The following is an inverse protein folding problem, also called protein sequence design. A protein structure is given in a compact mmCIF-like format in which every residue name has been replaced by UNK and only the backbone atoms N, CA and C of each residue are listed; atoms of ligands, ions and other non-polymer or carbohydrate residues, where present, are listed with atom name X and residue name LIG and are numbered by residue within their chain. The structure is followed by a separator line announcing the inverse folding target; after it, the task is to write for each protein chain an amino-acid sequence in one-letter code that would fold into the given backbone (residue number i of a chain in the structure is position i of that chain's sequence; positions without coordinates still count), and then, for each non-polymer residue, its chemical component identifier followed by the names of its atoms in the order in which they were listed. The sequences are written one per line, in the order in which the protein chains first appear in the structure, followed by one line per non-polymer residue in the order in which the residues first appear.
data_IF_837370964975
#
_entry.id   IF_837370964975
#
_cell.length_a   1.000
_cell.length_b   1.000
_cell.length_c   1.000
_cell.angle_alpha   90.00
_cell.angle_beta   90.00
_cell.angle_gamma   90.00
#
_symmetry.space_group_name_H-M   'P 1'
#
loop_
_entity.id
_entity.type
_entity.pdbx_description
1 polymer ?
#
# COMPACT_ATOMS: atom_id res chain seq x y z
N UNK A 1 -43.02 -44.83 -11.35
CA UNK A 1 -43.11 -44.54 -10.16
C UNK A 1 -41.75 -44.29 -9.80
N UNK A 2 -41.56 -42.35 -9.41
CA UNK A 2 -40.52 -41.70 -8.63
C UNK A 2 -40.51 -41.78 -7.31
N UNK A 3 -39.40 -42.79 -6.76
CA UNK A 3 -38.94 -42.98 -5.19
C UNK A 3 -37.85 -41.46 -5.22
N UNK A 4 -39.15 -40.13 -4.88
CA UNK A 4 -38.44 -39.11 -4.68
C UNK A 4 -37.56 -39.47 -2.78
N UNK A 5 -36.71 -39.80 -3.07
CA UNK A 5 -35.39 -39.71 -1.38
C UNK A 5 -35.57 -38.35 -0.31
N UNK A 6 -36.42 -38.78 0.38
CA UNK A 6 -36.21 -36.85 1.53
C UNK A 6 -35.16 -37.14 1.95
N UNK A 7 -34.14 -35.74 1.62
CA UNK A 7 -33.00 -35.29 2.48
C UNK A 7 -33.69 -35.24 3.83
N UNK A 8 -32.82 -36.19 4.68
CA UNK A 8 -32.98 -36.50 6.37
C UNK A 8 -32.69 -34.68 6.96
N UNK A 9 -33.40 -34.23 7.72
CA UNK A 9 -32.99 -33.37 8.72
C UNK A 9 -31.68 -33.31 9.18
N UNK A 10 -31.64 -34.33 9.78
CA UNK A 10 -29.96 -34.98 10.82
C UNK A 10 -28.90 -35.23 9.51
N UNK A 11 -29.23 -35.15 8.42
CA UNK A 11 -28.11 -34.98 7.34
C UNK A 11 -27.66 -33.78 7.05
N UNK A 12 -28.76 -32.66 6.90
CA UNK A 12 -28.41 -31.40 7.02
C UNK A 12 -27.40 -30.50 8.05
N UNK A 13 -28.19 -30.84 9.19
CA UNK A 13 -27.84 -30.68 10.77
C UNK A 13 -26.33 -31.21 10.94
N UNK A 14 -25.76 -32.53 10.86
CA UNK A 14 -24.54 -33.05 10.63
C UNK A 14 -23.78 -32.02 9.81
N UNK A 15 -24.29 -31.26 8.36
CA UNK A 15 -23.15 -31.26 7.34
C UNK A 15 -23.04 -29.52 8.00
N UNK A 16 -23.94 -28.65 8.10
CA UNK A 16 -23.49 -27.53 9.23
C UNK A 16 -22.73 -27.10 9.93
N UNK A 17 -23.15 -28.27 10.85
CA UNK A 17 -21.96 -28.47 11.65
C UNK A 17 -20.74 -28.65 11.75
N UNK A 18 -20.47 -29.81 10.57
CA UNK A 18 -18.90 -29.53 10.10
C UNK A 18 -18.48 -28.52 9.59
N UNK A 19 -19.00 -27.80 8.61
CA UNK A 19 -19.20 -26.48 8.11
C UNK A 19 -18.51 -25.36 9.21
N UNK A 20 -19.18 -25.23 10.14
CA UNK A 20 -19.21 -24.08 11.04
C UNK A 20 -17.76 -24.44 11.35
N UNK A 21 -17.01 -25.73 12.50
CA UNK A 21 -16.10 -26.09 12.87
C UNK A 21 -14.72 -25.13 11.37
N UNK A 22 -15.15 -25.91 10.56
CA UNK A 22 -13.97 -25.51 9.53
C UNK A 22 -14.28 -24.00 9.47
N UNK A 23 -15.10 -23.23 9.27
CA UNK A 23 -15.14 -22.10 8.64
C UNK A 23 -14.78 -20.93 10.35
N UNK A 24 -15.14 -21.60 11.46
CA UNK A 24 -14.73 -20.99 12.91
C UNK A 24 -12.54 -20.67 12.59
N UNK A 25 -12.31 -22.34 12.09
CA UNK A 25 -11.02 -21.68 11.65
C UNK A 25 -10.09 -21.29 11.15
N UNK A 26 -11.23 -21.39 9.94
CA UNK A 26 -10.84 -20.88 8.69
C UNK A 26 -10.83 -18.99 8.19
N UNK A 27 -11.56 -18.54 8.87
CA UNK A 27 -12.11 -16.99 8.91
C UNK A 27 -11.47 -16.49 9.64
N UNK A 28 -10.39 -16.47 10.56
CA UNK A 28 -9.64 -15.25 11.01
C UNK A 28 -8.28 -15.32 10.19
N UNK A 29 -7.66 -16.68 10.06
CA UNK A 29 -6.80 -16.87 9.42
C UNK A 29 -6.94 -16.12 7.68
N UNK A 30 -7.70 -15.80 7.32
CA UNK A 30 -8.60 -15.55 5.83
C UNK A 30 -8.38 -13.97 5.84
N UNK A 31 -8.44 -13.40 7.23
CA UNK A 31 -8.46 -12.45 7.25
C UNK A 31 -7.25 -11.22 7.74
N UNK A 32 -6.16 -12.51 8.02
CA UNK A 32 -4.88 -12.04 8.28
C UNK A 32 -4.06 -12.01 6.70
N UNK A 33 -4.16 -12.89 6.28
CA UNK A 33 -3.75 -13.41 5.09
C UNK A 33 -3.73 -12.00 3.96
N UNK A 34 -5.65 -11.87 3.98
CA UNK A 34 -5.79 -10.59 2.88
C UNK A 34 -5.07 -8.93 3.68
N UNK A 35 -5.22 -8.95 4.56
CA UNK A 35 -4.44 -7.69 5.08
C UNK A 35 -3.28 -7.74 5.02
N UNK A 36 -2.15 -8.61 5.09
CA UNK A 36 -0.62 -9.07 5.01
C UNK A 36 -0.77 -8.88 3.21
N UNK A 37 -1.74 -9.43 2.27
CA UNK A 37 -1.81 -9.37 0.74
C UNK A 37 -1.68 -7.81 0.49
N UNK A 38 -2.48 -6.83 0.47
CA UNK A 38 -2.84 -5.62 0.74
C UNK A 38 -1.36 -4.97 0.91
N UNK A 39 -0.63 -5.03 2.67
CA UNK A 39 0.00 -4.40 2.85
C UNK A 39 1.78 -4.45 1.99
N UNK A 40 1.37 -5.89 1.30
CA UNK A 40 2.39 -5.99 0.47
C UNK A 40 2.30 -5.20 -0.76
N UNK A 41 1.01 -5.25 -1.54
CA UNK A 41 1.20 -4.22 -2.67
C UNK A 41 1.32 -3.63 -2.25
N UNK A 42 0.87 -2.31 -1.38
CA UNK A 42 0.96 -1.29 -1.13
C UNK A 42 2.62 -1.05 -1.11
N UNK A 43 3.51 -1.73 -0.24
CA UNK A 43 4.34 -1.57 -0.17
C UNK A 43 5.36 -1.83 -1.74
N UNK A 44 4.90 -2.87 -2.58
CA UNK A 44 5.18 -3.01 -4.13
C UNK A 44 4.76 -1.52 -4.94
N UNK A 45 3.71 -0.96 -4.73
CA UNK A 45 3.41 0.26 -5.50
C UNK A 45 4.10 1.30 -4.98
N UNK A 46 4.96 1.59 -3.76
CA UNK A 46 5.90 2.62 -2.98
C UNK A 46 7.21 1.75 -3.75
N UNK A 47 7.56 0.40 -4.22
CA UNK A 47 8.36 0.38 -4.62
C UNK A 47 8.57 0.60 -6.37
N UNK A 48 7.71 0.80 -7.07
CA UNK A 48 7.18 1.41 -8.48
C UNK A 48 7.34 2.81 -8.40
N UNK A 49 6.56 3.32 -7.41
CA UNK A 49 6.64 5.23 -7.16
C UNK A 49 8.76 5.12 -6.87
N UNK A 50 9.18 4.74 -6.21
CA UNK A 50 10.60 4.92 -5.68
C UNK A 50 11.78 4.80 -7.71
N UNK A 51 10.85 3.61 -7.92
CA UNK A 51 11.46 3.65 -9.88
C UNK A 51 11.59 5.05 -10.28
N UNK A 52 10.03 5.20 -10.31
CA UNK A 52 9.70 6.39 -11.22
C UNK A 52 10.77 7.55 -10.74
N UNK A 53 10.30 8.15 -9.40
CA UNK A 53 11.04 9.19 -9.23
C UNK A 53 12.81 9.02 -8.91
N UNK A 54 13.05 7.92 -9.30
CA UNK A 54 15.02 7.79 -9.67
C UNK A 54 15.07 7.64 -11.22
N UNK A 55 13.70 7.59 -11.95
CA UNK A 55 13.56 7.29 -13.64
C UNK A 55 13.52 8.85 -14.01
N UNK A 56 13.16 10.05 -13.63
CA UNK A 56 12.82 11.32 -13.37
C UNK A 56 13.77 11.89 -12.95
N UNK A 57 14.70 11.71 -11.73
CA UNK A 57 15.47 12.34 -11.14
C UNK A 57 17.12 12.01 -12.26
N UNK A 58 17.08 10.52 -12.67
CA UNK A 58 17.92 10.30 -14.14
C UNK A 58 17.90 10.87 -15.27
N UNK A 59 16.69 11.67 -15.73
CA UNK A 59 16.21 11.71 -16.74
C UNK A 59 17.05 13.14 -17.39
N UNK A 60 17.34 14.40 -16.39
CA UNK A 60 18.56 15.63 -16.57
C UNK A 60 19.11 15.22 -15.43
N UNK A 61 20.42 15.91 -15.49
CA UNK A 61 20.96 16.80 -14.14
C UNK A 61 20.12 17.55 -13.04
N UNK A 62 19.75 18.35 -13.88
CA UNK A 62 18.97 19.19 -13.07
C UNK A 62 17.57 19.07 -12.23
N UNK A 63 17.06 17.91 -12.56
CA UNK A 63 16.08 17.17 -12.05
C UNK A 63 16.03 17.29 -10.57
N UNK A 64 15.47 17.55 -9.86
CA UNK A 64 15.61 17.59 -8.49
C UNK A 64 13.97 16.56 -7.58
N UNK A 65 14.46 16.39 -6.62
CA UNK A 65 13.22 16.00 -5.78
C UNK A 65 12.44 16.63 -4.93
N UNK A 66 12.68 17.88 -5.04
CA UNK A 66 11.42 19.48 -4.90
C UNK A 66 10.81 19.76 -6.82
N UNK A 67 11.16 19.09 -7.47
CA UNK A 67 10.40 19.33 -8.92
C UNK A 67 8.53 18.08 -8.61
N UNK A 68 9.07 17.31 -7.71
CA UNK A 68 8.06 16.15 -7.63
C UNK A 68 7.18 17.03 -6.36
N UNK A 69 7.96 17.58 -5.49
CA UNK A 69 7.00 17.35 -4.06
C UNK A 69 6.96 19.26 -4.12
N UNK A 70 6.60 19.83 -5.25
CA UNK A 70 6.54 20.91 -5.24
C UNK A 70 7.08 21.99 -4.20
N UNK A 71 8.44 22.20 -3.82
CA UNK A 71 9.16 23.30 -3.40
C UNK A 71 8.89 23.99 -2.39
N UNK A 72 8.37 23.22 -1.07
CA UNK A 72 8.45 23.39 -0.09
C UNK A 72 9.25 23.48 0.61
N UNK A 73 9.08 24.06 2.35
CA UNK A 73 10.57 23.45 3.10
C UNK A 73 10.35 22.20 3.73
N UNK A 74 11.83 22.01 3.61
CA UNK A 74 12.48 20.57 3.66
C UNK A 74 11.76 20.32 4.68
N UNK A 75 11.06 18.82 4.46
CA UNK A 75 9.89 18.66 5.71
C UNK A 75 8.84 18.23 5.90
N UNK A 76 8.22 19.36 4.73
CA UNK A 76 6.67 19.73 4.77
C UNK A 76 6.42 19.61 3.12
N UNK A 77 7.38 19.57 2.13
CA UNK A 77 6.91 19.75 1.02
C UNK A 77 6.88 18.00 0.87
N UNK A 78 5.16 18.15 -0.08
CA UNK A 78 4.93 16.25 -0.39
C UNK A 78 4.25 16.45 -1.73
N UNK A 79 4.70 15.64 -2.72
CA UNK A 79 4.00 15.52 -3.77
C UNK A 79 2.89 14.31 -3.79
N UNK A 80 2.21 14.24 -4.39
CA UNK A 80 1.06 13.09 -4.96
C UNK A 80 1.24 12.22 -5.40
N UNK A 81 1.87 10.99 -5.11
CA UNK A 81 2.31 9.90 -6.59
C UNK A 81 1.73 9.89 -7.40
N UNK A 82 0.49 9.91 -7.67
CA UNK A 82 -0.65 10.02 -8.64
C UNK A 82 -1.09 11.21 -9.49
N UNK A 83 -0.67 12.10 -9.31
CA UNK A 83 -0.96 13.38 -9.97
C UNK A 83 0.00 13.86 -9.86
N UNK A 84 1.14 13.85 -9.30
CA UNK A 84 2.66 14.73 -9.49
C UNK A 84 2.79 14.64 -11.10
N UNK A 85 2.84 15.51 -12.37
CA UNK A 85 2.98 15.73 -13.35
C UNK A 85 4.45 14.49 -13.97
N UNK A 86 5.24 15.10 -12.47
CA UNK A 86 6.75 14.34 -12.71
C UNK A 86 7.05 13.24 -13.03
N UNK A 87 5.77 12.29 -12.13
CA UNK A 87 6.28 10.59 -12.19
C UNK A 87 5.16 10.34 -12.54
N UNK A 88 3.84 11.37 -13.51
CA UNK A 88 2.67 10.46 -14.57
C UNK A 88 3.73 10.70 -15.59
N UNK A 89 4.37 11.77 -16.01
CA UNK A 89 5.27 11.81 -17.03
C UNK A 89 5.89 10.35 -17.19
N UNK A 90 6.70 9.77 -16.20
CA UNK A 90 7.67 8.43 -16.55
C UNK A 90 6.43 7.31 -16.29
N UNK A 91 5.08 7.36 -16.73
CA UNK A 91 4.40 6.44 -16.48
C UNK A 91 3.85 5.99 -15.06
N UNK A 92 3.93 6.48 -14.60
CA UNK A 92 2.93 5.92 -13.07
C UNK A 92 1.77 6.76 -13.01
N UNK A 93 0.68 5.43 -12.80
CA UNK A 93 -1.01 5.59 -12.85
C UNK A 93 -1.33 6.76 -12.43
N UNK A 94 -2.31 7.25 -12.86
CA UNK A 94 -3.35 8.63 -12.20
C UNK A 94 -4.28 8.05 -10.96
N UNK A 95 -4.50 6.92 -10.82
CA UNK A 95 -5.44 5.70 -10.01
C UNK A 95 -4.59 5.35 -8.96
N UNK A 96 -4.98 5.16 -7.84
CA UNK A 96 -4.14 4.29 -6.75
C UNK A 96 -4.73 2.80 -7.22
N UNK A 97 -3.83 1.72 -6.74
CA UNK A 97 -4.59 0.32 -6.89
C UNK A 97 -5.16 0.21 -5.85
N UNK A 98 -6.01 -0.75 -5.75
CA UNK A 98 -7.28 -0.70 -4.69
C UNK A 98 -6.54 -1.34 -3.38
N UNK A 99 -5.19 -1.47 -3.36
CA UNK A 99 -4.37 -1.81 -1.95
C UNK A 99 -4.16 -0.26 -1.23
N UNK A 100 -4.23 0.64 -1.73
CA UNK A 100 -3.64 1.52 -1.89
C UNK A 100 -4.66 3.34 -1.32
N UNK A 101 -4.55 3.59 -0.38
CA UNK A 101 -5.96 5.01 0.00
C UNK A 101 -4.98 6.40 0.04
N UNK A 102 -3.39 6.56 -0.29
CA UNK A 102 -2.96 7.31 -0.51
C UNK A 102 -0.97 7.41 -0.55
N UNK A 103 -0.58 8.00 -1.15
CA UNK A 103 1.15 7.86 -1.55
C UNK A 103 1.47 9.02 -1.12
N UNK A 104 2.43 9.40 -0.90
CA UNK A 104 3.23 10.98 -0.68
C UNK A 104 4.66 10.66 -1.42
N UNK A 105 4.99 11.22 -2.04
CA UNK A 105 6.67 11.35 -2.26
C UNK A 105 6.90 12.35 -1.26
N UNK A 106 8.22 12.61 -0.45
CA UNK A 106 8.62 13.82 0.29
C UNK A 106 9.67 13.95 -0.11
N UNK A 107 10.32 15.39 0.40
CA UNK A 107 11.87 15.28 0.42
C UNK A 107 12.77 15.37 1.76
N UNK A 108 13.90 14.90 1.83
CA UNK A 108 14.49 14.83 3.17
C UNK A 108 15.46 15.74 3.49
N UNK A 109 15.10 16.77 2.57
CA UNK A 109 16.53 18.55 2.83
C UNK A 109 17.83 17.94 2.46
N UNK A 110 18.43 16.73 2.21
CA UNK A 110 19.62 16.21 1.75
C UNK A 110 19.71 15.95 0.91
N UNK A 111 18.76 16.39 -0.60
CA UNK A 111 18.61 15.52 -1.44
C UNK A 111 18.19 13.96 -2.22
N UNK A 112 17.66 13.69 -1.06
CA UNK A 112 17.12 12.06 -0.94
C UNK A 112 15.56 12.41 -0.63
N UNK A 113 14.91 11.45 -0.68
CA UNK A 113 13.03 11.24 -0.71
C UNK A 113 12.94 10.28 0.05
N UNK A 114 11.80 10.37 0.50
CA UNK A 114 10.61 9.59 1.11
C UNK A 114 9.39 8.98 0.56
N UNK A 115 8.86 8.14 0.32
CA UNK A 115 7.81 7.60 0.05
C UNK A 115 6.63 6.79 1.05
N UNK A 116 5.77 7.77 1.52
CA UNK A 116 4.71 7.20 2.22
C UNK A 116 3.67 6.67 2.02
N UNK A 117 2.93 5.44 2.16
CA UNK A 117 1.58 4.80 1.40
C UNK A 117 1.23 4.34 2.34
N UNK A 118 -0.56 4.53 2.69
CA UNK A 118 -1.35 4.02 3.37
C UNK A 118 -1.85 2.92 2.77
N UNK A 119 -1.92 1.84 3.01
CA UNK A 119 -2.87 0.94 2.58
C UNK A 119 -4.45 0.89 2.78
N UNK A 120 -5.12 0.59 2.27
CA UNK A 120 -6.21 0.20 2.86
C UNK A 120 -6.56 -0.22 4.16
N UNK A 121 -5.73 -1.43 4.76
CA UNK A 121 -6.20 -2.26 5.93
C UNK A 121 -5.63 -0.61 6.91
N UNK A 122 -5.53 0.98 6.49
CA UNK A 122 -5.41 1.96 7.43
C UNK A 122 -3.54 1.70 7.68
N UNK A 123 -3.03 0.95 7.31
CA UNK A 123 -1.06 0.59 8.16
C UNK A 123 -0.35 1.69 6.83
N UNK A 124 0.09 2.60 7.40
CA UNK A 124 1.22 3.36 6.92
C UNK A 124 2.46 2.67 6.94
N UNK A 125 3.19 2.81 5.55
CA UNK A 125 4.68 2.73 5.40
C UNK A 125 5.38 3.38 5.19
N UNK A 126 6.53 3.52 5.34
CA UNK A 126 7.49 4.64 4.90
C UNK A 126 8.77 3.98 4.21
N UNK A 127 8.83 4.20 2.46
CA UNK A 127 10.54 3.61 2.38
C UNK A 127 11.06 4.72 2.64
N UNK A 128 12.18 4.69 2.19
CA UNK A 128 13.51 5.10 2.75
C UNK A 128 15.07 4.67 2.40
N UNK A 129 15.76 4.53 1.85
CA UNK A 129 16.89 3.84 1.31
C UNK A 129 16.82 2.51 1.21
N UNK A 130 15.53 1.98 0.31
CA UNK A 130 15.53 0.75 0.38
C UNK A 130 14.77 -0.20 1.72
N UNK A 131 14.53 0.53 2.46
CA UNK A 131 13.74 -0.23 3.71
C UNK A 131 12.65 0.23 4.05
N UNK A 132 11.07 -0.67 4.44
CA UNK A 132 10.31 -0.06 4.87
C UNK A 132 10.05 -0.08 6.48
N UNK A 133 9.49 0.94 6.73
CA UNK A 133 8.90 0.95 7.85
C UNK A 133 7.69 1.15 8.27
N UNK A 134 6.86 0.19 9.24
CA UNK A 134 5.55 0.52 9.77
C UNK A 134 5.67 1.75 10.73
N UNK A 135 4.36 2.38 10.49
CA UNK A 135 4.10 3.60 11.06
C UNK A 135 2.57 3.50 11.67
N UNK A 136 2.02 4.19 12.69
CA UNK A 136 0.42 4.40 13.61
C UNK A 136 0.31 5.58 12.54
N UNK A 137 0.93 6.19 12.08
CA UNK A 137 0.11 7.71 11.48
C UNK A 137 1.17 8.04 10.27
N UNK A 138 0.07 9.11 9.79
CA UNK A 138 0.81 9.84 8.56
C UNK A 138 2.11 10.59 9.38
N UNK A 139 3.07 10.08 8.59
CA UNK A 139 5.00 10.94 9.49
C UNK A 139 5.17 11.62 8.40
N UNK A 140 5.22 12.37 8.93
CA UNK A 140 6.23 13.68 8.10
C UNK A 140 8.06 13.31 8.22
N UNK A 141 8.69 13.65 6.90
CA UNK A 141 9.96 12.66 6.93
C UNK A 141 11.39 13.75 7.40
N UNK A 142 10.56 14.45 8.13
CA UNK A 142 11.27 15.74 9.06
C UNK A 142 12.12 14.81 10.08
N UNK A 143 11.53 13.87 10.76
CA UNK A 143 12.16 13.04 11.82
C UNK A 143 12.97 12.28 11.75
N UNK A 144 14.06 12.23 12.03
CA UNK A 144 15.00 11.29 10.98
C UNK A 144 15.11 10.13 12.35
N UNK A 145 14.06 10.00 13.58
CA UNK A 145 14.05 8.85 14.13
C UNK A 145 12.84 8.01 14.17
N UNK A 146 12.43 8.49 13.35
CA UNK A 146 11.02 7.66 12.91
C UNK A 146 11.39 6.97 11.31
N UNK A 147 12.50 6.77 10.55
CA UNK A 147 13.17 6.27 10.05
C UNK A 147 13.94 4.87 9.82
#
# INVERSE_FOLDING_TARGET
MRNAKGFTLIELLIVIAIIAILAAVLIPNVIGARKRANDSSAQSYARQVATNVESYLAAQPTNKVSDITGGGAAGDASGECNTTPQLTGEGLATTYPTSVLSCKVTNDGNGGYGIQVRSVTQTYWTLYNGTFKKQASDVSTQDPATW
#
